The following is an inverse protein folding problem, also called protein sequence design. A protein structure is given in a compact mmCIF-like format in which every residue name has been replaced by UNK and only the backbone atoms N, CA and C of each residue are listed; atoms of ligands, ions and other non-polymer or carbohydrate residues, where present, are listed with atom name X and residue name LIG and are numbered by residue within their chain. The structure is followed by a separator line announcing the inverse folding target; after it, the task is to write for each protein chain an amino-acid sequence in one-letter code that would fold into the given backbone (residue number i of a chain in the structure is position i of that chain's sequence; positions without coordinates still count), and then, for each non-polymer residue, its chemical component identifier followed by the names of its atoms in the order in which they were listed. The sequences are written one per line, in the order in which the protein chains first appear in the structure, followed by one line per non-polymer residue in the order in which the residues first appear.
data_IF_333516797885
#
_entry.id   IF_333516797885
#
_cell.length_a   1.000
_cell.length_b   1.000
_cell.length_c   1.000
_cell.angle_alpha   90.00
_cell.angle_beta   90.00
_cell.angle_gamma   90.00
#
_symmetry.space_group_name_H-M   'P 1'
#
loop_
_entity.id
_entity.type
_entity.pdbx_description
1 polymer ?
#
# COMPACT_ATOMS: atom_id res chain seq x y z
N UNK A 1 8.24 13.92 2.06
CA UNK A 1 6.65 14.01 2.09
C UNK A 1 6.27 15.31 2.84
N UNK A 2 6.87 15.63 4.32
CA UNK A 2 6.65 16.52 4.94
C UNK A 2 6.23 18.09 4.28
N UNK A 3 7.23 18.18 3.09
CA UNK A 3 7.45 19.74 2.57
C UNK A 3 7.04 19.62 1.39
N UNK A 4 6.19 18.50 1.17
CA UNK A 4 5.16 18.80 -0.25
C UNK A 4 6.23 18.34 -1.30
N UNK A 5 7.63 17.54 -1.30
CA UNK A 5 8.37 17.15 -2.60
C UNK A 5 8.04 15.86 -3.00
N UNK A 6 7.70 15.04 -2.46
CA UNK A 6 7.12 13.56 -2.65
C UNK A 6 5.54 13.36 -2.23
N UNK A 7 4.62 13.06 -2.95
CA UNK A 7 3.74 12.10 -2.48
C UNK A 7 3.59 10.73 -2.73
N UNK A 8 2.81 10.35 -0.99
CA UNK A 8 2.32 8.74 -0.87
C UNK A 8 1.06 8.60 -1.54
N UNK A 9 1.22 7.27 -1.44
CA UNK A 9 0.07 6.42 -0.86
C UNK A 9 0.57 5.06 -0.18
N UNK A 10 -1.34 4.58 -0.23
CA UNK A 10 -1.44 3.03 1.13
C UNK A 10 -2.01 2.46 0.54
N UNK A 11 -1.03 1.24 0.30
CA UNK A 11 -1.76 0.21 -0.36
C UNK A 11 -2.11 -1.07 0.56
N UNK A 12 -3.22 -0.86 0.98
CA UNK A 12 -3.60 -2.74 1.61
C UNK A 12 -4.66 -2.73 1.13
N UNK A 13 -5.58 -2.31 0.97
CA UNK A 13 -6.78 -2.98 0.31
C UNK A 13 -6.56 -3.68 -1.01
N UNK A 14 -7.19 -5.15 -1.18
CA UNK A 14 -7.00 -5.84 -2.51
C UNK A 14 -8.93 -6.24 -2.76
N UNK A 15 -8.69 -6.33 -4.19
CA UNK A 15 -10.11 -6.84 -4.51
C UNK A 15 -10.85 -7.56 -3.81
N UNK A 16 -10.18 -8.50 -3.03
CA UNK A 16 -10.99 -9.63 -2.42
C UNK A 16 -10.70 -9.30 -0.73
N UNK A 17 -10.10 -8.37 -0.59
CA UNK A 17 -9.45 -7.87 1.03
C UNK A 17 -9.67 -6.94 1.04
N UNK A 18 -11.07 -6.44 1.29
CA UNK A 18 -11.65 -5.09 1.46
C UNK A 18 -12.00 -4.96 3.01
N UNK A 19 -12.99 -5.11 3.27
CA UNK A 19 -13.10 -5.05 5.19
C UNK A 19 -12.35 -6.38 5.81
N UNK A 20 -11.87 -7.34 5.09
CA UNK A 20 -10.83 -8.07 6.17
C UNK A 20 -9.56 -8.27 5.57
N UNK A 21 -8.69 -7.31 5.50
CA UNK A 21 -7.41 -7.24 5.21
C UNK A 21 -6.91 -8.37 5.61
N UNK A 22 -6.86 -9.20 6.42
CA UNK A 22 -6.50 -10.65 6.99
C UNK A 22 -6.07 -11.26 6.01
N UNK A 23 -7.01 -11.38 4.92
CA UNK A 23 -7.68 -12.26 3.74
C UNK A 23 -6.21 -11.99 2.41
N UNK A 24 -5.88 -10.87 2.92
CA UNK A 24 -4.90 -10.33 1.30
C UNK A 24 -3.98 -11.34 1.24
N UNK A 25 -3.78 -11.12 -0.17
CA UNK A 25 -2.81 -12.13 -0.81
C UNK A 25 -1.53 -11.54 -1.18
N UNK A 26 -1.22 -10.24 -1.41
CA UNK A 26 -0.44 -9.50 -1.32
C UNK A 26 1.24 -10.46 -0.43
N UNK A 27 2.13 -10.80 -0.98
CA UNK A 27 3.19 -11.59 -0.18
C UNK A 27 4.69 -11.05 -0.49
N UNK A 28 5.24 -11.21 0.35
CA UNK A 28 6.96 -10.71 -0.11
C UNK A 28 7.46 -11.95 0.58
N UNK A 29 8.73 -12.25 -0.15
CA UNK A 29 9.83 -13.71 -0.16
C UNK A 29 11.15 -12.81 0.74
N UNK A 30 11.67 -12.93 1.90
CA UNK A 30 12.93 -12.53 2.17
C UNK A 30 14.30 -13.09 0.95
N UNK A 31 14.99 -12.02 0.71
CA UNK A 31 15.72 -12.66 -0.38
C UNK A 31 17.39 -11.73 0.01
N UNK A 32 18.50 -12.33 -0.71
CA UNK A 32 19.58 -11.15 -0.39
C UNK A 32 19.28 -10.07 -0.43
N UNK A 33 19.59 -8.99 0.83
CA UNK A 33 19.37 -8.00 0.50
C UNK A 33 18.30 -6.73 1.05
N UNK A 34 17.20 -7.55 0.70
CA UNK A 34 15.59 -7.15 0.89
C UNK A 34 14.62 -8.33 1.07
N UNK A 35 13.63 -8.12 0.27
CA UNK A 35 12.04 -9.05 -0.36
C UNK A 35 12.08 -9.16 -1.80
N UNK A 36 11.47 -9.89 -2.42
CA UNK A 36 10.77 -9.66 -3.56
C UNK A 36 9.27 -9.92 -2.99
N UNK A 37 8.58 -8.72 -3.73
CA UNK A 37 6.99 -8.45 -3.35
C UNK A 37 6.24 -8.57 -4.73
N UNK A 38 5.26 -9.27 -4.22
CA UNK A 38 4.13 -9.88 -5.42
C UNK A 38 2.88 -9.72 -4.96
N UNK A 39 1.67 -9.30 -6.15
CA UNK A 39 0.34 -9.03 -5.42
C UNK A 39 -0.01 -7.61 -6.43
N UNK A 40 -1.52 -7.61 -5.82
CA UNK A 40 -1.83 -6.59 -6.31
C UNK A 40 -3.05 -5.75 -5.19
N UNK A 41 -2.90 -4.10 -5.22
CA UNK A 41 -3.82 -3.29 -4.07
C UNK A 41 -4.73 -2.92 -5.10
N UNK A 42 -5.93 -2.34 -4.67
CA UNK A 42 -6.97 -1.64 -5.33
C UNK A 42 -7.59 -0.38 -4.42
N UNK A 43 -8.58 0.56 -5.48
CA UNK A 43 -8.57 1.55 -4.32
C UNK A 43 -7.53 2.41 -3.66
N UNK A 44 -6.41 2.78 -4.46
CA UNK A 44 -5.51 3.01 -4.17
C UNK A 44 -5.65 4.65 -3.99
N UNK A 45 -5.75 5.53 -3.13
CA UNK A 45 -5.72 7.08 -3.74
C UNK A 45 -4.43 7.65 -3.77
N UNK A 46 -4.39 8.48 -4.52
CA UNK A 46 -3.15 9.02 -5.25
C UNK A 46 -2.11 7.61 -5.88
N UNK A 47 -2.11 6.52 -6.24
CA UNK A 47 -1.61 5.63 -6.64
C UNK A 47 -1.01 5.58 -7.88
N UNK A 48 -1.68 6.74 -8.83
CA UNK A 48 -1.15 7.14 -10.52
C UNK A 48 -0.17 8.00 -10.37
N UNK A 49 0.19 8.53 -9.51
CA UNK A 49 0.94 9.93 -9.39
C UNK A 49 2.10 9.88 -8.06
N UNK A 50 1.85 8.77 -6.87
CA UNK A 50 2.81 8.21 -6.15
C UNK A 50 4.29 8.32 -6.26
N UNK A 51 5.09 9.04 -5.39
CA UNK A 51 6.56 8.83 -5.42
C UNK A 51 6.92 7.69 -4.92
N UNK A 52 6.58 7.27 -3.95
CA UNK A 52 6.59 6.35 -2.42
C UNK A 52 5.24 5.88 -1.92
N UNK A 53 5.42 4.52 -2.18
CA UNK A 53 3.99 3.69 -1.99
C UNK A 53 4.28 2.27 -0.43
N UNK A 54 3.30 2.48 0.55
CA UNK A 54 3.57 2.18 1.45
C UNK A 54 2.87 0.72 1.24
N UNK A 55 3.22 -0.63 1.27
CA UNK A 55 2.41 -1.49 0.54
C UNK A 55 2.84 -2.49 1.85
N UNK A 56 1.97 -2.93 2.26
CA UNK A 56 1.19 -4.03 2.65
C UNK A 56 1.50 -5.63 2.55
N UNK A 57 2.11 -6.28 2.82
CA UNK A 57 2.36 -7.86 2.29
C UNK A 57 2.65 -8.80 3.79
N UNK A 58 1.80 -9.73 3.43
CA UNK A 58 2.80 -11.10 4.49
C UNK A 58 3.87 -11.79 3.95
N UNK A 59 4.46 -11.97 4.41
CA UNK A 59 5.93 -13.07 4.69
C UNK A 59 6.01 -14.46 4.20
N UNK A 60 6.45 -15.26 4.12
CA UNK A 60 6.31 -16.66 3.93
C UNK A 60 5.83 -17.42 5.05
N UNK A 61 6.13 -17.02 6.63
CA UNK A 61 5.62 -17.11 7.73
C UNK A 61 3.95 -16.37 7.99
N UNK A 62 3.40 -15.91 6.83
CA UNK A 62 2.11 -15.04 7.30
C UNK A 62 2.08 -13.76 8.24
N UNK A 63 3.74 -13.62 8.59
CA UNK A 63 3.47 -12.31 9.41
C UNK A 63 3.53 -10.85 8.46
N UNK A 64 2.73 -10.04 9.24
CA UNK A 64 2.64 -8.83 7.90
C UNK A 64 3.75 -8.11 8.16
N UNK A 65 4.43 -7.21 7.00
CA UNK A 65 5.19 -6.59 6.50
C UNK A 65 4.60 -5.06 6.04
N UNK A 66 5.28 -3.99 6.26
CA UNK A 66 5.12 -2.65 5.61
C UNK A 66 6.30 -2.44 4.52
N UNK A 67 6.12 -2.77 3.78
CA UNK A 67 7.35 -2.19 2.41
C UNK A 67 7.20 -1.00 2.14
N UNK A 68 8.48 0.00 2.17
CA UNK A 68 8.39 1.31 1.16
C UNK A 68 9.07 1.30 -0.56
N UNK A 69 7.88 0.89 -1.33
CA UNK A 69 7.94 1.17 -2.79
C UNK A 69 8.44 2.60 -3.36
N UNK A 70 9.30 2.85 -4.13
CA UNK A 70 9.47 3.48 -5.29
C UNK A 70 8.65 3.47 -6.19
N UNK A 71 8.00 4.46 -6.62
CA UNK A 71 7.44 4.39 -8.37
C UNK A 71 8.13 4.09 -9.48
N UNK A 72 9.58 4.27 -9.29
CA UNK A 72 10.09 3.87 -10.26
C UNK A 72 10.94 2.10 -10.58
N UNK A 73 10.27 1.71 -9.41
CA UNK A 73 11.10 0.07 -8.87
C UNK A 73 10.55 -0.67 -9.95
N UNK A 74 11.41 -1.41 -10.97
CA UNK A 74 11.06 -2.53 -11.58
C UNK A 74 9.96 -3.85 -11.29
N UNK A 75 9.12 -4.00 -11.95
CA UNK A 75 8.00 -4.95 -11.95
C UNK A 75 6.48 -4.10 -11.22
N UNK A 76 6.65 -3.05 -11.21
CA UNK A 76 5.48 -1.75 -10.12
C UNK A 76 4.88 -1.50 -11.85
N UNK A 77 3.78 -1.17 -11.23
CA UNK A 77 2.84 -0.66 -12.40
C UNK A 77 1.66 -0.03 -11.45
N UNK A 78 0.80 0.83 -11.79
CA UNK A 78 0.21 1.94 -11.14
C UNK A 78 -1.03 2.42 -11.92
N UNK A 79 -2.07 2.08 -12.32
CA UNK A 79 -2.62 2.26 -13.53
C UNK A 79 -4.27 3.40 -12.84
N UNK A 80 -4.42 4.65 -13.45
CA UNK A 80 -5.62 5.13 -12.72
C UNK A 80 -6.71 4.29 -12.80
N UNK A 81 -7.97 4.62 -12.14
CA UNK A 81 -9.11 3.63 -12.06
C UNK A 81 -9.88 5.04 -12.83
N UNK A 82 -10.22 5.04 -13.79
CA UNK A 82 -11.79 5.95 -14.22
C UNK A 82 -13.12 5.43 -14.26
N UNK A 83 -13.37 6.57 -14.72
CA UNK A 83 -15.81 6.22 -14.46
C UNK A 83 -15.93 6.40 -12.99
N UNK A 84 -15.01 6.50 -12.15
CA UNK A 84 -15.99 6.67 -10.58
C UNK A 84 -16.90 6.89 -10.71
N UNK A 85 -18.06 6.75 -9.81
CA UNK A 85 -19.50 7.75 -9.77
C UNK A 85 -19.04 9.10 -9.37
N UNK A 86 -18.45 8.75 -7.97
CA UNK A 86 -18.36 9.94 -6.81
C UNK A 86 -16.67 10.62 -6.95
N UNK A 87 -16.33 11.74 -6.26
CA UNK A 87 -14.68 11.81 -5.85
C UNK A 87 -13.87 11.64 -6.99
N UNK A 88 -14.73 12.00 -8.08
CA UNK A 88 -13.61 11.87 -8.94
C UNK A 88 -12.71 12.86 -9.21
N UNK A 89 -12.45 14.32 -8.44
CA UNK A 89 -11.02 14.46 -8.29
C UNK A 89 -10.19 14.15 -7.42
N UNK A 90 -10.81 13.27 -6.49
CA UNK A 90 -10.02 12.22 -6.23
C UNK A 90 -8.89 11.19 -6.74
N UNK A 91 -7.86 11.34 -7.33
CA UNK A 91 -6.95 10.09 -7.79
C UNK A 91 -6.52 8.77 -7.32
N UNK A 92 -7.10 7.80 -8.40
CA UNK A 92 -7.42 6.59 -7.89
C UNK A 92 -6.98 5.62 -8.39
N UNK A 93 -6.56 4.81 -7.82
CA UNK A 93 -5.72 3.79 -8.66
C UNK A 93 -5.59 2.20 -7.99
N UNK A 94 -5.37 1.36 -9.26
CA UNK A 94 -4.63 0.26 -8.60
C UNK A 94 -3.04 0.02 -8.46
N UNK A 95 -2.19 -0.90 -8.07
CA UNK A 95 -1.01 -1.12 -8.16
C UNK A 95 -0.38 -2.57 -7.99
N UNK A 96 0.34 -2.90 -8.89
CA UNK A 96 0.33 -4.31 -9.27
C UNK A 96 1.95 -4.43 -9.44
N UNK A 97 2.23 -5.30 -8.72
CA UNK A 97 3.55 -6.13 -8.62
C UNK A 97 4.06 -7.10 -8.62
N UNK A 98 4.84 -7.61 -9.72
CA UNK A 98 5.53 -8.82 -10.26
C UNK A 98 6.91 -8.61 -9.92
N UNK A 99 7.10 -9.29 -8.74
CA UNK A 99 8.62 -9.42 -8.85
C UNK A 99 9.34 -8.17 -8.23
N UNK A 100 8.84 -7.23 -7.42
CA UNK A 100 9.20 -6.17 -7.36
C UNK A 100 10.45 -6.39 -6.17
N UNK A 101 11.39 -5.83 -6.27
CA UNK A 101 12.75 -6.02 -4.77
C UNK A 101 12.36 -4.79 -4.26
N UNK A 102 12.31 -4.88 -2.88
CA UNK A 102 12.58 -4.28 -1.83
C UNK A 102 13.98 -4.36 -1.00
N UNK A 103 14.47 -3.50 -1.22
CA UNK A 103 15.66 -3.00 -0.32
C UNK A 103 15.18 -3.14 1.35
N UNK A 104 16.23 -3.83 2.24
CA UNK A 104 16.08 -4.36 3.73
C UNK A 104 15.34 -2.88 4.46
N UNK A 105 16.43 -2.16 4.06
CA UNK A 105 16.03 -0.70 4.80
C UNK A 105 15.04 0.19 4.31
N UNK A 106 14.05 -0.32 3.51
CA UNK A 106 13.10 0.48 2.96
C UNK A 106 11.66 -0.64 3.93
N UNK A 107 11.82 -1.60 4.79
CA UNK A 107 11.04 -2.20 5.65
C UNK A 107 10.91 -1.69 6.55
N UNK A 108 9.49 -1.51 6.95
CA UNK A 108 9.24 -0.63 7.85
C UNK A 108 9.65 -1.63 9.39
N UNK A 109 10.26 -0.72 10.75
CA UNK A 109 10.73 -1.90 11.50
C UNK A 109 9.60 -2.00 12.20
N UNK A 110 9.56 -3.04 13.35
CA UNK A 110 8.43 -3.32 14.31
C UNK A 110 7.58 -3.44 13.94
N UNK A 111 7.26 -4.01 12.49
CA UNK A 111 5.78 -3.87 12.25
C UNK A 111 5.74 -5.73 11.79
N UNK A 112 4.49 -6.48 12.72
CA UNK A 112 4.94 -7.98 13.12
C UNK A 112 2.71 -8.13 12.57
N UNK A 113 2.31 -7.37 12.51
CA UNK A 113 1.11 -7.75 12.90
C UNK A 113 0.64 -6.18 12.32
N UNK A 114 -1.34 -5.91 12.34
CA UNK A 114 -2.09 -5.19 11.75
C UNK A 114 -2.33 -4.57 12.78
N UNK A 115 -1.56 -4.30 13.88
CA UNK A 115 -1.39 -2.59 14.43
C UNK A 115 -0.65 -1.94 13.73
N UNK A 116 0.02 -1.68 13.19
CA UNK A 116 0.75 -1.21 12.34
C UNK A 116 -0.50 -0.11 10.97
N UNK A 117 0.07 -1.03 10.51
CA UNK A 117 -1.96 -0.33 9.43
C UNK A 117 -2.91 0.03 10.23
N UNK A 118 -3.68 -0.33 10.86
CA UNK A 118 -4.28 0.22 11.85
C UNK A 118 -4.20 1.17 12.44
N UNK A 119 -3.61 1.17 13.03
CA UNK A 119 -2.90 2.61 13.85
C UNK A 119 -3.28 3.92 12.95
N UNK A 120 -2.65 4.16 11.28
CA UNK A 120 -3.05 4.56 10.84
C UNK A 120 -4.68 5.06 10.57
N UNK A 121 -4.78 3.67 10.16
CA UNK A 121 -6.78 3.39 9.71
C UNK A 121 -7.84 4.36 10.97
N UNK A 122 -6.80 3.79 11.97
CA UNK A 122 -7.99 4.37 13.13
C UNK A 122 -8.71 5.99 12.82
N UNK A 123 -6.70 6.92 13.01
CA UNK A 123 -6.83 8.43 13.16
C UNK A 123 -7.50 8.58 11.72
N UNK A 124 -7.18 7.58 10.40
CA UNK A 124 -8.25 8.22 9.14
C UNK A 124 -9.86 8.02 9.79
N UNK A 125 -9.77 7.45 9.94
CA UNK A 125 -11.67 7.25 10.42
C UNK A 125 -12.18 8.62 11.41
N UNK A 126 -11.77 8.57 12.43
CA UNK A 126 -11.96 9.89 13.27
C UNK A 126 -12.35 11.32 11.93
N UNK A 127 -11.05 11.05 11.31
CA UNK A 127 -11.16 12.44 10.29
C UNK A 127 -12.53 12.54 9.21
N UNK A 128 -12.63 10.93 9.06
CA UNK A 128 -13.92 10.84 8.14
C UNK A 128 -15.18 11.24 8.81
N UNK A 129 -15.32 10.31 10.35
CA UNK A 129 -16.48 11.14 11.05
C UNK A 129 -16.79 12.66 10.85
N UNK A 130 -15.75 13.32 10.74
CA UNK A 130 -16.23 14.55 10.50
C UNK A 130 -16.29 15.05 9.10
N UNK A 131 -16.19 14.50 8.51
CA UNK A 131 -16.63 14.72 6.48
C UNK A 131 -18.08 14.67 6.69
N UNK A 132 -18.64 13.89 7.27
CA UNK A 132 -20.25 13.25 6.69
C UNK A 132 -21.04 13.68 7.70
N UNK A 133 -21.00 14.83 8.51
CA UNK A 133 -21.12 15.78 9.42
C UNK A 133 -21.78 17.12 8.67
#
# INVERSE_FOLDING_TARGET
MAKGNLIGCFGLTEADAGSDPGSMKTNCKETEGGYILNGSKTWITNSPIADLMIIWAKDEQSILRGLIVEKDSKGLTAPKLEGKFSLRASITGQIFMDNVFVPADKVLPEVSSFKGPFSCLNMARYGISWGAM
#
